data_IF_134168837826
#
_entry.id   IF_134168837826
#
_cell.length_a   1.000
_cell.length_b   1.000
_cell.length_c   1.000
_cell.angle_alpha   90.00
_cell.angle_beta   90.00
_cell.angle_gamma   90.00
#
_symmetry.space_group_name_H-M   'P 1'
#
loop_
_entity.id
_entity.type
_entity.pdbx_description
1 polymer ?
#
# COMPACT_ATOMS: atom_id res chain seq x y z
N UNK A 1 18.41 -16.17 6.72
CA UNK A 1 17.48 -15.29 6.46
C UNK A 1 16.20 -15.57 6.97
N UNK A 2 15.47 -15.10 8.34
CA UNK A 2 13.97 -15.88 8.67
C UNK A 2 13.02 -15.55 7.56
N UNK A 3 12.47 -16.29 7.26
CA UNK A 3 11.01 -16.29 6.55
C UNK A 3 9.97 -16.12 7.63
N UNK A 4 9.58 -14.99 7.86
CA UNK A 4 8.40 -14.64 8.66
C UNK A 4 7.55 -14.75 7.19
N UNK A 5 6.76 -15.62 8.26
CA UNK A 5 5.13 -16.38 6.83
C UNK A 5 4.28 -15.18 7.67
N UNK A 6 3.35 -14.77 7.19
CA UNK A 6 2.56 -13.55 6.91
C UNK A 6 1.24 -14.46 6.81
N UNK A 7 0.45 -14.99 8.03
CA UNK A 7 -0.62 -15.29 8.08
C UNK A 7 -1.79 -14.68 7.39
N UNK A 8 -2.13 -15.06 6.35
CA UNK A 8 -3.10 -14.58 5.88
C UNK A 8 -4.56 -15.25 6.10
N UNK A 9 -5.64 -14.31 6.64
CA UNK A 9 -6.87 -15.32 7.10
C UNK A 9 -7.49 -15.53 5.93
N UNK A 10 -8.38 -16.83 6.22
CA UNK A 10 -8.84 -17.07 5.04
C UNK A 10 -10.22 -16.27 4.48
N UNK A 11 -10.93 -15.35 6.11
CA UNK A 11 -11.85 -14.87 5.70
C UNK A 11 -11.78 -13.54 4.81
N UNK A 12 -10.39 -13.06 4.57
CA UNK A 12 -9.76 -11.70 3.82
C UNK A 12 -9.50 -12.47 2.44
N UNK A 13 -9.35 -13.88 2.43
CA UNK A 13 -8.89 -14.23 1.31
C UNK A 13 -10.44 -14.81 0.35
N UNK A 14 -11.29 -15.30 0.81
CA UNK A 14 -12.59 -15.06 0.56
C UNK A 14 -13.52 -13.91 -0.48
N UNK A 15 -12.88 -13.12 0.91
CA UNK A 15 -13.55 -11.56 0.59
C UNK A 15 -12.86 -10.75 -0.64
N UNK A 16 -11.16 -11.09 -0.72
CA UNK A 16 -10.82 -10.54 -1.98
C UNK A 16 -11.37 -11.73 -3.41
N UNK A 17 -11.22 -12.69 -3.30
CA UNK A 17 -11.96 -13.42 -4.09
C UNK A 17 -13.44 -13.70 -4.15
N UNK A 18 -14.19 -13.09 -3.65
CA UNK A 18 -15.70 -13.06 -3.59
C UNK A 18 -16.79 -12.97 -5.62
N UNK A 19 -16.20 -11.75 -5.90
CA UNK A 19 -16.37 -11.46 -7.24
C UNK A 19 -15.38 -12.44 -8.29
N UNK A 20 -14.84 -13.09 -8.26
CA UNK A 20 -13.94 -13.95 -9.22
C UNK A 20 -14.53 -14.52 -10.30
N UNK A 21 -14.43 -14.34 -11.50
CA UNK A 21 -15.44 -15.55 -12.51
C UNK A 21 -14.34 -15.93 -13.57
N UNK A 22 -13.12 -15.40 -13.78
CA UNK A 22 -12.32 -15.62 -14.59
C UNK A 22 -10.99 -15.06 -14.72
N UNK A 23 -9.72 -15.37 -15.08
CA UNK A 23 -8.44 -15.19 -14.81
C UNK A 23 -7.93 -13.77 -14.77
N UNK A 24 -9.03 -13.30 -15.90
CA UNK A 24 -8.21 -11.43 -15.88
C UNK A 24 -8.80 -11.01 -15.08
N UNK A 25 -9.70 -11.34 -14.41
CA UNK A 25 -10.06 -10.78 -12.94
C UNK A 25 -8.58 -10.42 -11.82
N UNK A 26 -8.10 -11.99 -11.68
CA UNK A 26 -6.82 -11.71 -11.05
C UNK A 26 -5.84 -10.77 -11.66
N UNK A 27 -5.21 -11.12 -12.71
CA UNK A 27 -4.35 -10.88 -13.53
C UNK A 27 -4.09 -10.11 -14.66
N UNK A 28 -4.95 -9.48 -15.41
CA UNK A 28 -5.12 -8.52 -16.28
C UNK A 28 -5.01 -7.57 -15.56
N UNK A 29 -4.96 -6.39 -16.66
CA UNK A 29 -4.78 -4.78 -16.40
C UNK A 29 -5.34 -4.59 -15.35
N UNK A 30 -6.83 -4.25 -15.52
CA UNK A 30 -6.95 -4.19 -13.96
C UNK A 30 -7.73 -5.29 -13.23
N UNK A 31 -6.76 -6.26 -13.15
CA UNK A 31 -6.89 -7.51 -12.28
C UNK A 31 -6.71 -7.16 -10.92
N UNK A 32 -7.49 -8.08 -9.77
CA UNK A 32 -6.79 -7.79 -8.07
C UNK A 32 -5.48 -7.88 -7.69
N UNK A 33 -4.64 -8.23 -8.41
CA UNK A 33 -3.39 -8.73 -8.31
C UNK A 33 -2.17 -7.47 -8.36
N UNK A 34 -2.46 -6.83 -9.68
CA UNK A 34 -1.87 -5.52 -9.74
C UNK A 34 -2.54 -4.30 -8.75
N UNK A 35 -3.62 -4.28 -8.44
CA UNK A 35 -4.18 -3.63 -7.78
C UNK A 35 -3.90 -3.38 -6.36
N UNK A 36 -4.05 -4.26 -5.75
CA UNK A 36 -3.08 -5.21 -4.57
C UNK A 36 -1.66 -4.83 -3.88
N UNK A 37 -1.23 -4.94 -4.95
CA UNK A 37 0.46 -4.55 -5.34
C UNK A 37 0.61 -3.04 -5.01
N UNK A 38 -0.38 -2.86 -5.85
CA UNK A 38 -0.39 -0.60 -5.83
C UNK A 38 -0.87 -0.90 -4.43
N UNK A 39 -1.52 -0.90 -4.03
CA UNK A 39 -2.39 -0.54 -2.69
C UNK A 39 -1.04 -1.07 -1.77
N UNK A 40 -0.44 -1.90 -1.58
CA UNK A 40 0.65 -2.30 -0.87
C UNK A 40 1.84 -1.39 -0.78
N UNK A 41 2.50 -1.47 -1.71
CA UNK A 41 3.39 -0.27 -1.90
C UNK A 41 3.18 1.27 -1.51
N UNK A 42 1.93 1.50 -1.88
CA UNK A 42 1.27 3.26 -1.37
C UNK A 42 1.05 3.25 0.02
N UNK A 43 0.78 2.07 0.53
CA UNK A 43 0.95 1.99 2.07
C UNK A 43 2.62 1.64 2.49
N UNK A 44 3.13 1.28 2.58
CA UNK A 44 4.61 1.51 2.32
C UNK A 44 5.11 2.54 2.62
N UNK A 45 5.07 3.17 0.77
CA UNK A 45 5.70 4.47 1.12
C UNK A 45 5.24 5.87 1.71
N UNK A 46 3.76 5.76 2.10
CA UNK A 46 2.98 6.68 2.89
C UNK A 46 3.76 6.02 4.62
N UNK A 47 3.60 5.36 4.77
CA UNK A 47 4.57 4.70 6.30
C UNK A 47 6.30 5.23 5.92
N UNK A 48 7.05 5.28 5.18
CA UNK A 48 8.27 5.47 5.44
C UNK A 48 7.95 6.88 5.23
N UNK A 49 7.20 7.95 4.52
CA UNK A 49 7.22 9.01 4.21
C UNK A 49 7.15 9.54 6.19
N UNK A 50 6.43 8.86 6.76
CA UNK A 50 5.99 9.31 8.25
C UNK A 50 7.26 8.97 8.40
N UNK A 51 8.10 8.00 9.04
CA UNK A 51 9.31 8.02 9.53
C UNK A 51 10.51 8.64 9.10
N UNK A 52 10.35 9.25 7.72
CA UNK A 52 11.16 9.96 7.39
C UNK A 52 11.16 11.50 7.67
N UNK A 53 9.25 12.04 7.76
CA UNK A 53 9.13 13.51 8.06
C UNK A 53 9.23 13.66 9.57
N UNK A 54 9.15 12.41 10.10
CA UNK A 54 8.97 12.51 11.88
C UNK A 54 7.29 12.93 12.29
N UNK A 55 6.83 13.38 11.36
CA UNK A 55 5.02 13.43 11.58
C UNK A 55 4.51 12.75 10.77
N UNK A 56 2.96 12.64 11.09
CA UNK A 56 1.99 11.99 10.34
C UNK A 56 1.27 13.24 9.68
N UNK A 57 0.42 12.75 8.56
CA UNK A 57 -0.70 13.62 7.65
C UNK A 57 -1.94 14.35 8.79
N UNK A 58 -1.34 15.65 8.26
CA UNK A 58 -2.32 16.74 8.74
C UNK A 58 -1.52 16.50 10.60
N UNK A 59 -0.21 16.43 11.24
CA UNK A 59 -0.04 16.60 12.71
C UNK A 59 0.68 17.63 12.50
N UNK A 60 0.51 18.53 13.26
CA UNK A 60 1.87 19.48 13.88
C UNK A 60 2.99 19.50 13.28
N UNK A 61 3.57 20.38 12.67
CA UNK A 61 4.89 19.83 12.49
C UNK A 61 6.19 20.33 13.10
N UNK A 62 7.14 19.34 13.92
CA UNK A 62 7.80 19.87 15.17
C UNK A 62 9.19 19.78 14.32
N UNK A 63 9.29 19.16 13.34
CA UNK A 63 10.69 18.82 12.83
C UNK A 63 11.43 19.68 12.70
N UNK A 64 12.78 19.76 12.87
CA UNK A 64 13.95 20.70 12.57
C UNK A 64 14.12 21.60 11.14
N UNK A 65 13.99 20.72 10.06
CA UNK A 65 13.81 20.99 8.69
C UNK A 65 13.17 21.91 8.36
N UNK A 66 11.53 21.95 9.13
CA UNK A 66 10.44 22.43 9.14
C UNK A 66 9.55 21.74 7.36
N UNK A 67 10.44 20.49 7.01
CA UNK A 67 10.18 19.51 5.70
C UNK A 67 8.65 19.11 5.95
N UNK A 68 7.61 19.02 4.63
CA UNK A 68 5.86 19.24 5.02
C UNK A 68 6.05 18.32 4.02
N UNK A 69 4.70 17.56 4.16
CA UNK A 69 4.47 16.77 2.92
C UNK A 69 3.70 17.85 2.10
N UNK A 70 3.97 17.11 0.22
CA UNK A 70 3.86 18.25 -1.02
C UNK A 70 3.17 17.72 -1.78
N UNK A 71 1.82 17.24 -1.42
CA UNK A 71 0.63 16.18 -2.00
C UNK A 71 1.46 14.60 -2.63
N UNK A 72 0.93 14.27 -3.92
CA UNK A 72 1.12 12.87 -4.00
C UNK A 72 1.88 12.84 -5.83
N UNK A 73 2.38 12.30 -6.31
CA UNK A 73 2.83 12.05 -7.81
C UNK A 73 2.59 10.50 -8.17
N UNK A 74 1.96 10.28 -9.85
CA UNK A 74 1.75 9.37 -10.31
C UNK A 74 3.35 8.73 -10.69
N UNK A 75 3.50 7.22 -10.52
CA UNK A 75 4.61 6.61 -11.13
C UNK A 75 4.25 5.53 -11.61
N UNK A 76 4.25 5.46 -12.71
CA UNK A 76 4.25 3.87 -13.41
C UNK A 76 5.41 2.84 -12.82
N UNK A 77 5.31 1.75 -12.72
CA UNK A 77 6.53 0.84 -12.36
C UNK A 77 6.21 0.13 -13.12
#
# INVERSE_FOLDING_TARGET
MSTKKHDVPEELLSGLLANYKKPEDLIGENGLLKQLTKLLVERALDAELTEHLGHERNEAVANPAGNTRNGKSRKTL
#
